data_IF_217902195070
#
_entry.id   IF_217902195070
#
_cell.length_a   1.000
_cell.length_b   1.000
_cell.length_c   1.000
_cell.angle_alpha   90.00
_cell.angle_beta   90.00
_cell.angle_gamma   90.00
#
_symmetry.space_group_name_H-M   'P 1'
#
loop_
_entity.id
_entity.type
_entity.pdbx_description
1 polymer ?
#
# COMPACT_ATOMS: atom_id res chain seq x y z
N UNK A 1 54.86 83.64 8.03
CA UNK A 1 54.50 81.94 8.21
C UNK A 1 53.29 81.16 7.76
N UNK A 2 52.83 80.99 7.21
CA UNK A 2 51.69 80.26 6.66
C UNK A 2 51.68 78.56 6.81
N UNK A 3 50.91 78.27 7.56
CA UNK A 3 50.45 76.70 7.79
C UNK A 3 49.68 76.32 6.66
N UNK A 4 50.31 75.41 5.73
CA UNK A 4 49.60 74.69 5.04
C UNK A 4 48.54 73.50 5.78
N UNK A 5 47.54 73.76 5.53
CA UNK A 5 46.39 72.45 5.84
C UNK A 5 46.59 71.66 5.11
N UNK A 6 47.38 70.73 4.70
CA UNK A 6 46.83 69.24 3.91
C UNK A 6 45.69 68.59 4.42
N UNK A 7 44.58 68.64 3.34
CA UNK A 7 43.41 68.16 3.48
C UNK A 7 43.43 66.99 2.32
N UNK A 8 43.33 65.59 3.09
CA UNK A 8 43.45 64.52 2.00
C UNK A 8 42.36 63.56 1.77
N UNK A 9 41.80 63.48 0.85
CA UNK A 9 40.39 63.18 0.47
C UNK A 9 40.44 61.40 0.30
N UNK A 10 41.73 60.84 0.75
CA UNK A 10 41.42 59.32 1.09
C UNK A 10 40.56 58.84 2.37
N UNK A 11 39.59 59.11 3.15
CA UNK A 11 38.90 58.52 4.00
C UNK A 11 37.67 58.05 3.75
N UNK A 12 36.80 59.04 2.79
CA UNK A 12 35.62 58.81 2.16
C UNK A 12 35.48 57.62 1.15
N UNK A 13 36.27 57.74 0.28
CA UNK A 13 36.05 56.80 -0.53
C UNK A 13 36.21 55.08 0.00
N UNK A 14 36.88 54.93 0.89
CA UNK A 14 37.61 53.64 1.76
C UNK A 14 36.21 53.31 2.87
N UNK A 15 35.69 54.27 2.61
CA UNK A 15 34.28 53.90 3.87
C UNK A 15 33.25 53.44 2.63
N UNK A 16 33.28 54.25 1.43
CA UNK A 16 32.04 53.46 0.81
C UNK A 16 32.26 52.17 -0.07
N UNK A 17 33.65 51.94 -0.19
CA UNK A 17 34.03 50.53 -0.89
C UNK A 17 33.96 49.80 0.36
N UNK A 18 33.82 49.65 1.56
CA UNK A 18 33.26 48.62 2.69
C UNK A 18 32.20 48.53 3.21
N UNK A 19 31.38 49.55 2.67
CA UNK A 19 30.16 49.52 2.96
C UNK A 19 29.62 49.06 1.92
N UNK A 20 30.05 48.93 0.47
CA UNK A 20 29.28 48.23 -0.74
C UNK A 20 29.97 46.62 -0.59
N UNK A 21 31.08 46.52 -0.08
CA UNK A 21 30.98 45.19 -0.08
C UNK A 21 30.63 44.30 1.24
N UNK A 22 30.22 45.04 2.05
CA UNK A 22 29.62 43.98 3.10
C UNK A 22 28.26 44.34 2.68
N UNK A 23 27.48 45.16 1.84
CA UNK A 23 26.44 44.73 1.16
C UNK A 23 25.95 43.82 0.42
N UNK A 24 27.22 43.69 -0.36
CA UNK A 24 27.08 43.06 -1.97
C UNK A 24 27.20 41.37 -0.85
N UNK A 25 27.83 41.15 -0.10
CA UNK A 25 27.95 39.96 0.90
C UNK A 25 27.00 39.59 1.41
N UNK A 26 26.12 40.48 2.08
CA UNK A 26 24.83 39.74 2.86
C UNK A 26 23.86 39.71 1.67
N UNK A 27 23.37 40.30 0.55
CA UNK A 27 22.95 40.24 -0.63
C UNK A 27 23.25 38.55 -1.12
N UNK A 28 24.71 38.49 -1.11
CA UNK A 28 25.19 36.94 -1.78
C UNK A 28 24.19 35.65 -0.26
N UNK A 29 24.02 36.06 0.50
CA UNK A 29 23.67 35.05 1.76
C UNK A 29 22.09 34.82 1.73
N UNK A 30 21.43 35.98 0.97
CA UNK A 30 19.55 36.00 0.93
C UNK A 30 19.20 34.82 0.24
N UNK A 31 19.84 33.99 -0.96
CA UNK A 31 19.65 32.94 -1.58
C UNK A 31 19.57 32.00 -0.70
N UNK A 32 18.76 31.52 0.67
CA UNK A 32 18.39 30.99 1.14
C UNK A 32 17.13 30.30 0.26
N UNK A 33 17.60 28.88 -0.93
CA UNK A 33 17.13 28.11 -1.80
C UNK A 33 15.42 27.13 -0.74
N UNK A 34 14.41 28.26 -0.79
CA UNK A 34 13.33 27.51 -0.20
C UNK A 34 13.67 25.75 -0.61
N UNK A 35 14.03 25.02 -0.10
CA UNK A 35 14.16 23.35 -1.21
C UNK A 35 12.90 23.36 -1.53
N UNK A 36 12.70 23.23 -2.74
CA UNK A 36 11.12 22.74 -3.05
C UNK A 36 10.53 21.49 -2.13
N UNK A 37 9.85 21.79 -1.77
CA UNK A 37 8.87 20.37 -1.39
C UNK A 37 8.63 19.54 -2.42
N UNK A 38 9.28 18.35 -2.60
CA UNK A 38 8.68 17.31 -3.51
C UNK A 38 7.91 16.45 -2.87
N UNK A 39 6.22 16.66 -4.41
CA UNK A 39 5.48 15.75 -4.18
C UNK A 39 5.69 14.10 -4.37
N UNK A 40 5.27 13.11 -3.75
CA UNK A 40 5.17 11.52 -3.88
C UNK A 40 3.43 11.12 -3.40
N UNK A 41 3.12 10.72 -4.96
CA UNK A 41 1.79 10.28 -5.55
C UNK A 41 1.96 8.15 -5.21
N UNK A 42 1.50 8.00 -4.18
CA UNK A 42 1.25 6.37 -3.80
C UNK A 42 -0.41 6.29 -3.89
N UNK A 43 -0.66 5.61 -5.05
CA UNK A 43 -1.95 5.00 -5.22
C UNK A 43 -2.23 3.44 -5.03
N UNK A 44 -3.49 3.01 -5.15
CA UNK A 44 -3.72 1.58 -5.58
C UNK A 44 -4.24 0.32 -4.33
N UNK A 45 -3.71 -0.50 -4.40
CA UNK A 45 -4.01 -1.49 -3.18
C UNK A 45 -4.66 -1.29 -2.05
N UNK A 46 -5.96 -1.31 -1.36
CA UNK A 46 -6.12 -0.84 -0.09
C UNK A 46 -6.09 -2.48 0.68
N UNK A 47 -5.12 -2.94 0.47
CA UNK A 47 -4.51 -3.85 1.17
C UNK A 47 -3.24 -3.18 1.73
N UNK A 48 -2.55 -2.25 1.24
CA UNK A 48 -1.18 -2.03 1.62
C UNK A 48 -1.80 -0.47 2.40
N UNK A 49 -2.33 0.40 1.37
CA UNK A 49 -3.19 1.63 2.61
C UNK A 49 -2.92 1.95 3.73
N UNK A 50 -2.77 0.96 4.73
CA UNK A 50 -2.72 0.92 6.05
C UNK A 50 -0.99 1.59 6.28
N UNK A 51 -0.21 0.35 5.56
CA UNK A 51 1.52 0.40 5.79
C UNK A 51 1.38 1.45 5.37
N UNK A 52 1.43 1.87 4.08
CA UNK A 52 1.78 2.79 3.16
C UNK A 52 1.34 4.15 3.66
N UNK A 53 0.43 4.45 4.35
CA UNK A 53 0.12 5.61 5.14
C UNK A 53 1.65 6.06 5.85
N UNK A 54 1.59 5.03 7.39
CA UNK A 54 2.02 4.73 8.06
C UNK A 54 3.46 4.85 7.59
N UNK A 55 3.90 4.15 6.90
CA UNK A 55 5.62 4.70 6.33
C UNK A 55 5.31 6.01 5.72
N UNK A 56 4.84 6.49 4.83
CA UNK A 56 4.81 7.91 4.13
C UNK A 56 4.95 9.06 5.66
N UNK A 57 4.13 8.92 6.86
CA UNK A 57 4.31 9.77 7.69
C UNK A 57 5.72 9.75 8.37
N UNK A 58 6.36 8.28 8.57
CA UNK A 58 7.47 8.29 9.54
C UNK A 58 8.95 8.83 8.20
N UNK A 59 8.44 8.64 7.03
CA UNK A 59 9.54 8.98 5.77
C UNK A 59 9.66 10.64 5.76
N UNK A 60 8.02 10.79 6.01
CA UNK A 60 8.23 12.79 5.46
C UNK A 60 8.91 13.67 7.00
N UNK A 61 8.63 12.46 8.66
CA UNK A 61 9.28 13.28 9.50
C UNK A 61 10.83 13.11 9.49
N UNK A 62 11.08 11.78 8.75
CA UNK A 62 12.48 11.57 8.91
C UNK A 62 13.57 12.78 7.84
N UNK A 63 12.73 12.30 6.57
CA UNK A 63 13.59 13.24 5.13
C UNK A 63 13.37 14.67 5.02
N UNK A 64 12.53 14.98 5.47
CA UNK A 64 12.34 16.21 5.29
C UNK A 64 12.03 17.06 3.83
N UNK A 65 11.30 18.12 3.33
CA UNK A 65 11.01 18.69 2.22
C UNK A 65 10.40 17.56 1.15
N UNK A 66 9.76 16.91 1.87
CA UNK A 66 8.65 15.44 0.58
C UNK A 66 7.11 15.49 1.79
N UNK A 67 6.55 15.76 0.38
CA UNK A 67 5.16 15.14 0.80
C UNK A 67 4.13 13.66 0.10
N UNK A 68 4.03 13.43 1.41
CA UNK A 68 3.65 11.95 0.61
C UNK A 68 2.15 11.56 0.40
N UNK A 69 1.59 11.77 -1.11
CA UNK A 69 0.13 11.75 -0.90
C UNK A 69 -0.55 10.16 -1.55
N UNK A 70 -0.85 9.68 -0.02
CA UNK A 70 -1.43 8.30 -0.27
C UNK A 70 -2.67 7.72 -0.61
N UNK A 71 -3.06 7.23 -1.17
CA UNK A 71 -4.68 6.93 -1.79
C UNK A 71 -4.73 5.65 -1.91
N UNK A 72 -6.29 4.71 -1.83
CA UNK A 72 -6.68 3.93 -2.49
C UNK A 72 -7.04 3.65 -3.57
N UNK A 73 -8.24 2.56 -3.45
CA UNK A 73 -9.26 2.44 -4.57
C UNK A 73 -8.88 0.88 -5.30
N UNK A 74 -7.85 0.19 -5.15
CA UNK A 74 -7.54 -1.12 -5.61
C UNK A 74 -6.09 -1.70 -6.54
N UNK A 75 -5.59 -2.40 -6.90
CA UNK A 75 -4.41 -2.44 -7.35
C UNK A 75 -4.78 -1.85 -8.69
N UNK A 76 -5.42 -2.61 -9.50
CA UNK A 76 -5.74 -1.91 -11.02
C UNK A 76 -5.43 -0.47 -10.60
N UNK A 77 -6.55 0.00 -10.14
CA UNK A 77 -6.77 1.39 -10.54
C UNK A 77 -5.31 1.83 -9.84
N UNK A 78 -4.15 1.10 -8.97
CA UNK A 78 -2.71 1.91 -8.83
C UNK A 78 -1.97 2.24 -10.00
N UNK A 79 -1.73 0.52 -10.63
CA UNK A 79 -1.32 0.65 -12.13
C UNK A 79 -2.08 0.91 -12.97
N UNK A 80 -2.77 1.53 -13.21
CA UNK A 80 -3.60 2.50 -14.02
C UNK A 80 -3.00 4.43 -13.82
N UNK A 81 -3.17 4.25 -12.86
CA UNK A 81 -2.06 5.12 -12.49
C UNK A 81 -1.08 5.71 -12.60
N UNK A 82 -0.44 4.60 -12.17
CA UNK A 82 1.25 4.93 -12.63
C UNK A 82 1.34 4.65 -14.45
N UNK A 83 0.40 3.73 -15.30
CA UNK A 83 0.88 3.91 -16.28
C UNK A 83 -0.03 5.67 -17.21
N UNK A 84 -0.62 6.09 -16.73
CA UNK A 84 -1.05 7.23 -16.64
C UNK A 84 -0.59 8.79 -16.19
N UNK A 85 0.48 8.59 -15.64
CA UNK A 85 1.38 9.22 -14.81
C UNK A 85 0.73 9.99 -13.83
N UNK A 86 0.18 9.49 -13.10
CA UNK A 86 -1.02 9.98 -11.98
C UNK A 86 -0.52 10.00 -10.95
N UNK A 87 0.12 8.82 -11.09
CA UNK A 87 1.30 8.33 -9.38
C UNK A 87 2.78 8.13 -9.81
N UNK A 88 3.33 7.99 -8.93
CA UNK A 88 4.62 8.23 -8.90
C UNK A 88 5.06 6.37 -8.23
N UNK A 89 4.61 5.72 -7.76
CA UNK A 89 4.54 4.88 -7.04
C UNK A 89 3.21 4.28 -7.19
N UNK A 90 2.62 3.02 -7.71
CA UNK A 90 1.71 1.84 -7.83
C UNK A 90 1.45 0.88 -6.55
N UNK A 91 0.72 0.77 -5.67
CA UNK A 91 0.36 -0.09 -4.31
C UNK A 91 -0.02 -1.48 -5.51
N UNK A 92 -0.30 -2.45 -4.97
CA UNK A 92 -0.36 -4.01 -5.87
C UNK A 92 -0.10 -4.92 -4.80
N UNK A 93 -1.64 -5.35 -4.66
CA UNK A 93 -1.92 -6.99 -3.69
C UNK A 93 -2.01 -8.24 -4.75
N UNK A 94 -1.84 -7.92 -5.57
CA UNK A 94 -1.25 -8.98 -6.90
C UNK A 94 -0.32 -8.58 -7.47
N UNK A 95 0.49 -9.52 -8.87
CA UNK A 95 1.54 -9.49 -9.44
C UNK A 95 0.64 -8.81 -10.79
N UNK A 96 1.36 -7.88 -11.79
CA UNK A 96 0.50 -6.78 -12.44
C UNK A 96 0.42 -8.18 -13.60
N UNK A 97 -0.76 -8.11 -14.64
CA UNK A 97 -1.52 -8.65 -15.29
C UNK A 97 -0.41 -8.53 -16.86
N UNK A 98 -0.53 -9.30 -18.10
CA UNK A 98 -0.29 -9.35 -18.86
C UNK A 98 -1.23 -8.26 -19.51
N UNK A 99 -2.13 -8.05 -19.38
CA UNK A 99 -3.08 -6.59 -20.25
C UNK A 99 -2.26 -5.89 -19.78
N UNK A 100 -2.28 -5.38 -18.96
CA UNK A 100 -1.59 -4.23 -17.64
C UNK A 100 0.00 -3.88 -18.54
N UNK A 101 0.54 -5.48 -18.47
CA UNK A 101 2.00 -4.59 -19.32
C UNK A 101 1.73 -4.12 -20.70
N UNK A 102 0.93 -5.07 -21.17
CA UNK A 102 0.69 -4.66 -22.36
C UNK A 102 0.37 -2.99 -22.67
N UNK A 103 -0.82 -2.28 -21.88
CA UNK A 103 -1.32 -1.07 -22.00
C UNK A 103 -0.04 -0.33 -21.47
N UNK A 104 0.92 -0.81 -20.78
CA UNK A 104 1.77 0.28 -19.56
C UNK A 104 3.12 0.22 -21.12
N UNK A 105 3.66 -1.01 -21.66
CA UNK A 105 4.24 -0.85 -22.89
C UNK A 105 3.64 0.09 -24.03
N UNK A 106 2.19 0.33 -24.17
CA UNK A 106 1.87 1.60 -25.32
C UNK A 106 2.35 2.95 -24.94
N UNK A 107 1.83 2.84 -23.73
CA UNK A 107 2.30 4.50 -22.82
C UNK A 107 3.97 4.52 -22.68
N UNK A 108 4.59 3.88 -23.31
CA UNK A 108 6.00 3.77 -22.70
C UNK A 108 6.48 3.96 -21.19
N UNK A 109 5.55 2.73 -20.58
CA UNK A 109 5.76 2.77 -18.95
C UNK A 109 6.53 1.58 -18.86
N UNK A 110 7.51 1.37 -17.86
CA UNK A 110 7.85 0.47 -17.78
C UNK A 110 8.19 0.09 -16.31
N UNK A 111 6.90 -0.85 -15.43
CA UNK A 111 7.01 -0.93 -14.42
C UNK A 111 7.39 -2.10 -14.27
N UNK A 112 8.97 -1.50 -12.98
CA UNK A 112 9.66 -2.29 -11.70
C UNK A 112 8.67 -2.88 -10.48
N UNK A 113 8.68 -4.01 -10.51
CA UNK A 113 7.86 -4.65 -8.94
C UNK A 113 9.24 -4.38 -7.68
N UNK A 114 9.08 -3.88 -6.96
CA UNK A 114 9.30 -4.60 -5.41
C UNK A 114 8.65 -4.96 -5.09
N UNK A 115 8.90 -6.30 -4.42
CA UNK A 115 8.08 -6.80 -3.09
C UNK A 115 8.51 -5.98 -1.66
N UNK A 116 7.93 -5.44 -1.08
CA UNK A 116 7.76 -4.93 -0.17
C UNK A 116 7.10 -5.62 1.52
N UNK A 117 6.29 -6.72 0.92
CA UNK A 117 5.94 -7.34 2.18
C UNK A 117 5.30 -8.66 1.73
N UNK A 118 4.84 -9.42 2.29
CA UNK A 118 3.59 -10.61 2.25
C UNK A 118 2.37 -10.39 3.09
N UNK A 119 1.63 -11.38 2.70
CA UNK A 119 -0.06 -11.31 3.15
C UNK A 119 -0.41 -12.88 2.86
N UNK A 120 -1.40 -12.87 4.59
CA UNK A 120 -2.68 -14.33 3.85
C UNK A 120 -3.63 -13.75 3.62
N UNK A 121 -4.01 -14.40 2.79
CA UNK A 121 -5.79 -13.71 2.45
C UNK A 121 -6.45 -14.79 3.59
N UNK A 122 -7.29 -14.41 4.56
CA UNK A 122 -8.38 -15.11 5.41
C UNK A 122 -9.91 -15.28 4.83
N UNK A 123 -10.05 -16.42 4.76
CA UNK A 123 -11.67 -16.24 4.97
C UNK A 123 -12.11 -15.68 6.49
N UNK A 124 -12.99 -15.06 6.57
CA UNK A 124 -13.61 -14.42 7.82
C UNK A 124 -15.05 -15.00 7.39
N UNK A 125 -15.84 -15.05 8.85
CA UNK A 125 -17.52 -14.84 8.99
C UNK A 125 -17.34 -14.45 10.38
N UNK A 126 -18.84 -13.70 10.64
CA UNK A 126 -19.00 -13.38 11.80
C UNK A 126 -18.73 -14.32 13.15
N UNK A 127 -18.82 -13.48 14.28
CA UNK A 127 -18.03 -14.27 15.58
C UNK A 127 -18.91 -15.35 16.01
N UNK A 128 -20.66 -14.94 16.11
CA UNK A 128 -21.38 -16.02 16.42
C UNK A 128 -21.63 -17.35 15.24
N UNK A 129 -20.74 -17.47 14.19
CA UNK A 129 -20.58 -18.68 12.99
C UNK A 129 -20.65 -19.75 13.97
N UNK A 130 -20.57 -21.17 14.06
CA UNK A 130 -19.75 -22.13 14.89
C UNK A 130 -18.37 -23.06 14.20
N UNK A 131 -18.54 -22.68 13.08
CA UNK A 131 -17.21 -23.15 12.23
C UNK A 131 -16.18 -22.63 12.53
N UNK A 132 -14.73 -23.30 12.47
CA UNK A 132 -13.34 -23.27 12.72
C UNK A 132 -12.82 -23.25 12.17
N UNK A 133 -13.27 -24.59 10.54
CA UNK A 133 -12.15 -24.68 9.78
C UNK A 133 -13.27 -25.36 8.35
N UNK A 134 -12.45 -25.05 7.40
CA UNK A 134 -13.45 -25.07 6.25
C UNK A 134 -12.76 -25.56 5.20
N UNK A 135 -12.80 -26.71 3.84
CA UNK A 135 -12.05 -26.54 3.18
C UNK A 135 -11.54 -26.06 2.19
N UNK A 136 -10.55 -26.16 1.22
CA UNK A 136 -10.74 -25.18 -0.01
C UNK A 136 -11.63 -25.53 -0.92
N UNK A 137 -11.95 -26.59 -0.92
CA UNK A 137 -13.22 -27.40 -1.95
C UNK A 137 -14.54 -26.48 -1.83
N UNK A 138 -14.61 -26.47 -0.42
CA UNK A 138 -15.81 -25.86 0.11
C UNK A 138 -15.96 -24.29 0.20
N UNK A 139 -15.13 -23.77 0.56
CA UNK A 139 -14.78 -22.69 -0.16
C UNK A 139 -15.18 -21.78 -1.85
N UNK A 140 -14.72 -22.93 -2.51
CA UNK A 140 -15.14 -23.08 -3.68
C UNK A 140 -16.62 -23.29 -4.19
N UNK A 141 -16.98 -24.10 -3.27
CA UNK A 141 -18.94 -24.46 -3.41
C UNK A 141 -19.48 -23.36 -2.97
N UNK A 142 -18.98 -22.69 -1.94
CA UNK A 142 -20.08 -21.29 -1.38
C UNK A 142 -19.34 -20.22 -2.32
N UNK A 143 -18.97 -19.85 -2.93
CA UNK A 143 -18.10 -18.92 -3.61
C UNK A 143 -18.80 -19.18 -5.01
N UNK A 144 -19.41 -20.29 -5.49
CA UNK A 144 -19.93 -20.70 -6.38
C UNK A 144 -21.50 -21.00 -6.46
N UNK A 145 -21.78 -20.53 -5.05
CA UNK A 145 -23.37 -20.78 -4.71
C UNK A 145 -23.88 -22.47 -4.58
N UNK A 146 -22.87 -23.51 -5.13
CA UNK A 146 -23.08 -24.72 -5.11
C UNK A 146 -23.68 -25.34 -3.22
N UNK A 147 -22.98 -24.70 -2.61
CA UNK A 147 -23.52 -24.24 -1.22
C UNK A 147 -23.57 -23.30 -0.72
N UNK A 148 -25.30 -22.80 -0.44
CA UNK A 148 -25.51 -21.46 -0.37
C UNK A 148 -26.63 -21.64 1.31
N UNK A 149 -26.60 -22.88 2.20
CA UNK A 149 -26.45 -22.80 3.52
C UNK A 149 -25.73 -22.83 4.74
N UNK A 150 -25.06 -22.50 5.67
CA UNK A 150 -24.56 -23.35 6.29
C UNK A 150 -24.65 -24.16 7.08
N UNK A 151 -25.61 -24.86 7.17
CA UNK A 151 -26.50 -26.20 7.63
C UNK A 151 -25.69 -27.44 6.61
N UNK A 152 -25.78 -27.24 5.16
CA UNK A 152 -24.94 -28.21 4.64
C UNK A 152 -22.96 -28.54 4.82
N UNK A 153 -22.75 -27.81 5.49
CA UNK A 153 -21.54 -27.60 6.66
C UNK A 153 -21.49 -27.62 7.83
N UNK A 154 -22.85 -28.01 9.07
CA UNK A 154 -22.87 -28.35 10.38
C UNK A 154 -22.77 -27.22 10.68
N UNK A 155 -23.30 -26.29 10.61
CA UNK A 155 -23.79 -25.01 10.49
C UNK A 155 -25.32 -24.77 11.02
N UNK A 156 -25.95 -23.63 11.55
CA UNK A 156 -26.89 -23.54 11.70
C UNK A 156 -27.82 -23.10 10.07
N UNK A 157 -29.17 -23.56 10.75
CA UNK A 157 -29.96 -23.75 9.31
C UNK A 157 -30.20 -21.35 9.30
N UNK A 158 -29.45 -21.15 8.27
CA UNK A 158 -28.92 -20.37 7.83
C UNK A 158 -28.16 -19.87 6.32
N UNK A 159 -28.98 -19.23 5.41
CA UNK A 159 -28.54 -18.86 3.60
C UNK A 159 -27.22 -18.08 3.82
N UNK A 160 -26.03 -18.59 3.33
CA UNK A 160 -25.05 -18.02 3.50
C UNK A 160 -24.93 -17.16 2.35
N UNK A 161 -24.36 -15.80 2.72
CA UNK A 161 -24.45 -14.46 1.96
C UNK A 161 -23.15 -14.23 1.79
N UNK A 162 -22.52 -14.34 0.21
CA UNK A 162 -21.37 -14.15 0.21
C UNK A 162 -21.01 -12.88 -0.17
N UNK A 163 -20.16 -12.11 0.45
CA UNK A 163 -19.27 -10.94 0.42
C UNK A 163 -17.87 -11.27 -0.44
N UNK A 164 -17.39 -10.72 -1.46
CA UNK A 164 -16.54 -10.69 -2.07
C UNK A 164 -16.14 -9.16 -2.60
N UNK A 165 -15.09 -9.36 -3.54
CA UNK A 165 -13.93 -7.96 -3.67
C UNK A 165 -14.61 -7.63 -5.01
N UNK A 166 -14.50 -6.40 -5.23
CA UNK A 166 -14.63 -6.11 -6.81
C UNK A 166 -13.56 -6.52 -7.69
N UNK A 167 -13.35 -6.34 -9.27
CA UNK A 167 -12.56 -6.62 -9.71
C UNK A 167 -10.93 -5.87 -10.27
N UNK A 168 -11.20 -4.20 -9.42
CA UNK A 168 -9.94 -3.76 -9.01
C UNK A 168 -8.88 -4.11 -7.88
N UNK A 169 -9.96 -4.91 -6.97
CA UNK A 169 -8.90 -5.99 -5.99
C UNK A 169 -8.06 -6.73 -6.29
N UNK A 170 -6.79 -6.47 -5.90
CA UNK A 170 -5.70 -7.49 -6.20
C UNK A 170 -6.14 -8.74 -5.23
N UNK A 171 -6.71 -8.29 -3.58
CA UNK A 171 -6.94 -9.21 -3.13
C UNK A 171 -8.38 -10.27 -3.49
N UNK A 172 -9.25 -10.13 -4.66
CA UNK A 172 -9.80 -10.41 -5.97
C UNK A 172 -9.20 -11.45 -6.72
N UNK A 173 -8.29 -11.30 -7.43
CA UNK A 173 -7.45 -11.52 -8.00
C UNK A 173 -6.66 -12.42 -7.59
N UNK A 174 -6.14 -13.07 -6.46
CA UNK A 174 -5.46 -14.01 -5.93
C UNK A 174 -6.39 -14.84 -5.16
N UNK A 175 -7.51 -14.80 -4.84
CA UNK A 175 -8.35 -15.72 -4.23
C UNK A 175 -9.06 -15.98 -5.97
N UNK A 176 -9.94 -15.58 -6.55
CA UNK A 176 -10.34 -16.27 -7.87
C UNK A 176 -9.18 -16.71 -8.24
N UNK A 177 -7.83 -16.72 -8.48
CA UNK A 177 -7.05 -18.00 -9.00
C UNK A 177 -6.93 -18.61 -8.17
N UNK A 178 -6.36 -18.68 -7.01
CA UNK A 178 -6.25 -19.81 -6.13
C UNK A 178 -7.42 -20.73 -5.49
N UNK A 179 -8.53 -20.15 -5.22
CA UNK A 179 -9.83 -21.04 -4.51
C UNK A 179 -10.55 -20.93 -5.83
N UNK A 180 -10.91 -19.99 -6.18
CA UNK A 180 -11.56 -20.30 -7.66
C UNK A 180 -11.15 -20.63 -8.93
N UNK A 181 -9.97 -21.19 -9.12
CA UNK A 181 -9.30 -21.95 -10.50
C UNK A 181 -9.82 -20.73 -11.37
N UNK A 182 -10.02 -19.15 -11.40
CA UNK A 182 -10.50 -18.66 -12.32
C UNK A 182 -11.91 -18.75 -12.52
N UNK A 183 -12.89 -19.64 -12.01
CA UNK A 183 -14.36 -19.86 -12.30
C UNK A 183 -15.02 -18.60 -12.25
N UNK A 184 -15.78 -18.50 -12.27
CA UNK A 184 -16.82 -17.37 -11.83
C UNK A 184 -17.94 -17.24 -10.47
N UNK A 185 -17.72 -16.25 -9.49
CA UNK A 185 -18.25 -16.22 -8.42
C UNK A 185 -19.67 -15.97 -8.45
N UNK A 186 -20.75 -16.56 -7.84
CA UNK A 186 -21.88 -16.55 -7.87
C UNK A 186 -22.46 -15.15 -7.92
N UNK A 187 -23.81 -14.94 -8.73
CA UNK A 187 -23.86 -13.37 -9.15
C UNK A 187 -24.94 -12.76 -8.02
N UNK A 188 -24.88 -13.52 -6.88
CA UNK A 188 -25.66 -12.76 -5.73
C UNK A 188 -24.52 -12.37 -4.42
N UNK A 189 -23.24 -12.80 -5.09
CA UNK A 189 -22.79 -11.82 -4.03
C UNK A 189 -22.68 -10.51 -4.21
N UNK A 190 -22.01 -9.81 -2.87
CA UNK A 190 -21.71 -8.47 -2.63
C UNK A 190 -20.18 -8.07 -2.88
N UNK A 191 -20.22 -7.13 -3.74
CA UNK A 191 -18.98 -6.43 -3.77
C UNK A 191 -18.72 -5.64 -2.93
N UNK A 192 -17.60 -5.67 -2.92
CA UNK A 192 -17.02 -4.48 -1.44
C UNK A 192 -15.63 -3.77 -1.98
N UNK A 193 -15.30 -2.65 -2.15
CA UNK A 193 -14.12 -1.64 -2.12
C UNK A 193 -13.29 -1.85 -1.50
N UNK A 194 -13.12 -2.52 -0.17
CA UNK A 194 -11.58 -2.22 0.69
C UNK A 194 -12.01 -4.11 1.22
N UNK A 195 -11.16 -4.25 1.95
CA UNK A 195 -10.98 -5.04 3.28
C UNK A 195 -12.08 -4.53 4.34
N UNK A 196 -11.65 -3.48 4.92
CA UNK A 196 -12.38 -2.69 5.79
C UNK A 196 -13.85 -3.22 5.61
N UNK A 197 -14.21 -2.61 4.23
CA UNK A 197 -15.52 -2.61 4.20
C UNK A 197 -16.54 -4.45 3.88
N UNK A 198 -15.55 -5.40 4.25
CA UNK A 198 -15.52 -6.66 4.07
C UNK A 198 -15.37 -6.70 5.48
N UNK A 199 -14.71 -6.39 6.32
CA UNK A 199 -14.68 -6.57 8.06
C UNK A 199 -15.91 -6.46 8.61
N UNK A 200 -16.52 -4.77 8.03
CA UNK A 200 -17.48 -3.63 7.97
C UNK A 200 -18.97 -5.06 7.83
N UNK A 201 -18.67 -5.58 6.52
CA UNK A 201 -20.28 -6.57 5.93
C UNK A 201 -20.50 -7.59 6.91
N UNK A 202 -18.92 -8.33 7.22
CA UNK A 202 -19.19 -9.53 7.75
C UNK A 202 -19.54 -9.44 9.47
N UNK A 203 -18.89 -8.58 9.97
CA UNK A 203 -19.29 -8.25 11.18
C UNK A 203 -20.67 -7.76 11.80
N UNK A 204 -20.98 -7.03 10.77
CA UNK A 204 -22.48 -6.61 10.92
C UNK A 204 -23.91 -8.05 10.43
N UNK A 205 -23.23 -9.37 10.09
CA UNK A 205 -23.85 -10.60 9.52
C UNK A 205 -24.03 -11.92 10.02
N UNK A 206 -24.65 -12.31 10.74
CA UNK A 206 -24.53 -14.01 11.04
C UNK A 206 -24.43 -14.53 9.99
N UNK A 207 -25.21 -14.39 8.49
CA UNK A 207 -24.90 -15.54 7.29
C UNK A 207 -23.55 -15.13 6.73
N UNK A 208 -22.66 -14.06 6.93
CA UNK A 208 -21.81 -13.87 5.65
C UNK A 208 -20.29 -14.75 6.04
N UNK A 209 -20.03 -14.70 4.58
CA UNK A 209 -18.66 -14.90 4.41
C UNK A 209 -17.39 -14.26 3.93
N UNK A 210 -16.73 -13.62 4.03
CA UNK A 210 -16.19 -12.96 2.83
C UNK A 210 -14.55 -12.96 3.25
N UNK A 211 -13.49 -12.68 2.92
CA UNK A 211 -12.09 -12.71 2.77
C UNK A 211 -11.31 -11.61 3.44
N UNK A 212 -10.46 -10.98 3.40
CA UNK A 212 -9.38 -10.54 3.90
C UNK A 212 -7.93 -10.39 3.70
N UNK A 213 -7.01 -9.27 3.40
CA UNK A 213 -5.65 -9.77 4.03
C UNK A 213 -5.33 -9.89 5.95
N UNK A 214 -4.53 -10.40 6.00
CA UNK A 214 -4.33 -10.72 7.73
C UNK A 214 -3.79 -9.43 8.43
N UNK A 215 -3.59 -8.46 7.71
CA UNK A 215 -3.11 -7.27 8.46
C UNK A 215 -4.65 -6.38 8.73
N UNK A 216 -6.22 -6.94 8.54
CA UNK A 216 -6.82 -6.75 8.83
C UNK A 216 -7.38 -7.35 9.44
N UNK A 217 -7.24 -8.32 9.99
CA UNK A 217 -7.79 -9.60 10.95
C UNK A 217 -7.66 -8.41 11.96
N UNK A 218 -9.38 -8.29 12.61
CA UNK A 218 -9.48 -8.09 14.17
C UNK A 218 -10.63 -8.91 14.67
N UNK A 219 -10.98 -8.57 16.49
CA UNK A 219 -11.54 -9.15 17.30
C UNK A 219 -13.11 -9.09 16.68
N UNK A 220 -13.78 -8.54 15.73
CA UNK A 220 -15.06 -8.20 15.37
C UNK A 220 -15.34 -9.14 14.31
N UNK A 221 -14.59 -9.99 14.01
CA UNK A 221 -14.47 -11.06 12.45
C UNK A 221 -13.85 -12.02 13.20
N UNK A 222 -14.17 -13.45 12.78
CA UNK A 222 -13.22 -14.70 13.00
C UNK A 222 -12.99 -15.10 11.97
N UNK A 223 -11.17 -15.90 11.80
CA UNK A 223 -11.23 -16.52 10.24
C UNK A 223 -11.22 -17.95 10.50
N UNK A 224 -11.67 -18.41 9.86
CA UNK A 224 -11.15 -19.83 9.47
C UNK A 224 -10.02 -20.22 9.34
N UNK A 225 -9.56 -21.71 9.88
CA UNK A 225 -8.85 -22.20 9.04
C UNK A 225 -9.15 -23.28 7.73
N UNK A 226 -7.89 -22.72 7.06
CA UNK A 226 -8.53 -23.18 5.59
C UNK A 226 -7.31 -25.13 5.37
N UNK A 227 -8.04 -25.91 5.05
CA UNK A 227 -7.71 -27.08 5.07
C UNK A 227 -6.95 -27.52 6.29
N UNK A 228 -7.34 -27.17 7.49
CA UNK A 228 -7.08 -27.27 8.91
C UNK A 228 -5.89 -26.38 9.47
N UNK A 229 -5.60 -25.35 8.67
CA UNK A 229 -4.10 -24.58 8.84
C UNK A 229 -4.79 -23.07 8.69
N UNK A 230 -4.47 -22.53 9.78
CA UNK A 230 -4.83 -20.91 10.04
C UNK A 230 -3.68 -20.15 9.21
N UNK A 231 -4.13 -19.46 8.27
CA UNK A 231 -2.89 -18.34 7.94
C UNK A 231 -2.63 -17.19 8.65
N UNK A 232 -1.29 -17.32 8.79
CA UNK A 232 -0.34 -16.58 10.15
C UNK A 232 1.28 -16.48 9.04
N UNK A 233 2.24 -15.65 10.05
CA UNK A 233 3.66 -15.98 9.86
C UNK A 233 4.21 -17.08 9.32
N UNK A 234 4.14 -17.71 10.86
CA UNK A 234 4.38 -18.75 10.68
C UNK A 234 4.12 -20.04 9.50
N UNK A 235 2.39 -19.87 9.10
CA UNK A 235 2.71 -20.95 8.16
C UNK A 235 2.27 -20.41 6.44
N UNK A 236 2.92 -19.21 6.73
CA UNK A 236 3.69 -18.93 4.74
C UNK A 236 4.50 -19.15 5.14
N UNK A 237 5.72 -18.89 5.81
CA UNK A 237 6.97 -19.29 6.05
C UNK A 237 7.39 -20.91 6.00
N UNK A 238 6.92 -21.67 6.31
CA UNK A 238 6.61 -23.05 6.09
C UNK A 238 5.87 -23.39 5.05
N UNK A 239 5.56 -22.34 4.46
CA UNK A 239 4.44 -22.61 3.28
C UNK A 239 3.02 -23.96 3.66
N UNK A 240 2.84 -24.46 4.81
CA UNK A 240 1.68 -24.70 5.16
C UNK A 240 0.33 -24.08 4.74
N UNK A 241 0.25 -22.56 4.69
CA UNK A 241 -0.65 -21.80 3.81
C UNK A 241 -0.36 -21.47 2.63
N UNK A 242 -1.83 -22.26 2.08
CA UNK A 242 -1.98 -21.90 0.60
C UNK A 242 -1.88 -20.90 -0.05
N UNK A 243 -3.08 -19.61 0.90
CA UNK A 243 -3.53 -18.72 0.23
C UNK A 243 -2.58 -17.29 0.78
N UNK A 244 -1.72 -17.68 0.24
CA UNK A 244 -0.38 -16.58 0.40
C UNK A 244 -0.26 -15.74 -0.75
N UNK A 245 0.14 -14.17 -0.88
CA UNK A 245 1.01 -13.29 -1.70
C UNK A 245 1.93 -12.78 -1.21
N UNK A 246 2.87 -12.04 -2.17
CA UNK A 246 3.79 -11.42 -2.10
C UNK A 246 2.67 -9.81 -2.61
N UNK A 247 3.52 -8.51 -1.37
CA UNK A 247 2.94 -7.60 -1.77
C UNK A 247 3.87 -6.49 -2.32
N UNK A 248 3.43 -6.09 -3.46
CA UNK A 248 4.21 -4.99 -4.45
C UNK A 248 4.07 -3.24 -4.07
N UNK A 249 5.10 -2.78 -4.40
CA UNK A 249 5.30 -1.11 -4.88
C UNK A 249 5.46 -1.25 -6.70
N UNK A 250 5.02 -0.66 -7.63
CA UNK A 250 6.12 -0.39 -8.75
C UNK A 250 5.92 0.61 -9.16
N UNK A 251 6.97 1.06 -9.91
CA UNK A 251 7.65 1.89 -10.61
C UNK A 251 7.61 2.12 -11.79
N UNK A 252 7.65 3.44 -12.32
CA UNK A 252 7.97 3.90 -13.97
C UNK A 252 9.64 3.81 -13.99
N UNK A 253 10.26 2.36 -14.86
CA UNK A 253 11.27 2.02 -14.39
C UNK A 253 12.16 2.25 -13.24
N UNK A 254 13.53 2.39 -13.53
CA UNK A 254 14.15 2.33 -11.80
C UNK A 254 13.95 3.60 -11.39
N UNK A 255 13.93 3.47 -9.93
CA UNK A 255 13.40 5.09 -9.10
C UNK A 255 14.33 5.48 -8.92
N UNK A 256 14.15 7.05 -8.71
CA UNK A 256 15.23 8.22 -8.64
C UNK A 256 14.77 9.57 -7.60
N UNK A 257 15.67 9.69 -7.04
CA UNK A 257 15.11 11.26 -6.28
C UNK A 257 14.30 10.45 -5.07
N UNK A 258 13.25 11.16 -4.76
CA UNK A 258 12.45 10.78 -3.79
C UNK A 258 11.67 9.68 -3.54
N UNK A 259 11.43 9.17 -4.55
CA UNK A 259 10.83 7.99 -4.70
C UNK A 259 11.86 6.77 -4.74
N UNK A 260 12.87 6.76 -4.53
CA UNK A 260 14.13 6.18 -4.74
C UNK A 260 14.62 5.95 -3.13
N UNK A 261 14.40 7.06 -2.47
CA UNK A 261 14.62 7.14 -0.82
C UNK A 261 13.55 6.36 -0.49
N UNK A 262 11.85 6.22 -0.99
CA UNK A 262 11.24 5.92 -0.17
C UNK A 262 11.05 4.44 -0.44
N UNK A 263 11.30 4.13 -1.39
CA UNK A 263 11.06 2.31 -1.72
C UNK A 263 12.62 1.69 -0.96
N UNK A 264 13.77 2.91 -0.94
CA UNK A 264 14.55 2.19 0.08
C UNK A 264 14.62 2.33 1.70
N UNK A 265 13.26 3.15 2.23
CA UNK A 265 12.77 3.54 3.70
C UNK A 265 12.31 2.06 3.58
N UNK A 266 11.27 1.71 2.92
CA UNK A 266 9.97 0.57 2.53
C UNK A 266 11.00 -0.74 3.37
N UNK A 267 12.02 -0.83 1.92
CA UNK A 267 12.98 -1.91 2.39
C UNK A 267 13.88 -1.93 3.48
N UNK A 268 13.95 -0.92 4.24
CA UNK A 268 14.94 -1.14 5.07
C UNK A 268 14.64 -1.65 6.08
N UNK A 269 15.32 -3.04 6.82
CA UNK A 269 15.32 -3.96 8.17
C UNK A 269 14.44 -3.02 9.55
N UNK A 270 14.73 -1.91 9.75
CA UNK A 270 15.00 -1.15 10.78
C UNK A 270 13.92 0.00 11.06
N UNK A 271 13.37 0.09 9.76
CA UNK A 271 12.24 1.20 9.33
C UNK A 271 11.07 0.88 8.56
N UNK A 272 11.30 0.90 7.20
CA UNK A 272 9.74 0.05 6.71
C UNK A 272 9.28 -1.10 7.48
N UNK A 273 10.32 -2.32 7.58
CA UNK A 273 9.61 -4.07 7.58
C UNK A 273 9.17 -3.54 9.17
N UNK A 274 9.64 -2.66 10.29
CA UNK A 274 9.09 -2.69 11.14
C UNK A 274 7.88 -2.58 11.16
N UNK A 275 8.16 -1.40 10.51
CA UNK A 275 6.18 -0.64 10.29
C UNK A 275 5.57 -1.91 9.99
N UNK A 276 5.87 -2.75 9.26
CA UNK A 276 4.78 -3.93 8.13
C UNK A 276 4.70 -4.66 9.21
N UNK A 277 5.56 -5.06 10.02
CA UNK A 277 5.52 -6.41 11.29
C UNK A 277 4.09 -5.84 12.26
N UNK A 278 4.71 -4.37 12.76
CA UNK A 278 3.74 -3.66 13.96
C UNK A 278 2.33 -3.99 13.90
N UNK A 279 1.76 -3.67 11.39
CA UNK A 279 0.56 -3.28 11.28
C UNK A 279 0.12 -4.86 11.13
N UNK A 280 1.17 -5.75 11.66
CA UNK A 280 -0.01 -7.27 11.62
C UNK A 280 0.39 -7.93 9.79
N UNK A 281 1.31 -7.73 9.37
CA UNK A 281 1.80 -7.99 8.18
C UNK A 281 3.32 -8.79 7.75
N UNK A 282 3.72 -9.06 7.66
CA UNK A 282 4.84 -10.10 6.77
C UNK A 282 5.85 -9.81 6.35
N UNK A 283 6.90 -9.05 7.18
CA UNK A 283 7.84 -8.06 6.39
C UNK A 283 8.81 -9.69 5.45
N UNK A 284 9.82 -9.13 4.87
CA UNK A 284 10.61 -9.77 3.86
C UNK A 284 11.83 -10.85 4.88
N UNK A 285 12.32 -10.08 5.98
CA UNK A 285 13.18 -10.66 6.52
C UNK A 285 12.95 -11.42 7.77
#
# INVERSE_FOLDING_TARGET
MKARSLNSPFPVLLRAALTAFTMAWLLAFSHASLAEVTKLVIKGSTTILPIAQRIAEDFENQCGNVEVDVSGGGSAEGIAALIMGEADIATSSAFITRNELKLAQQHNVYPVPFRVANDCILPVVHNSNPLKNISSEDLKKIYRGTINNWQQLGGPDLAIDVISRDFASGTYEVWHNVIMGREAVVTSQQLKHSNTDVVRAVSGNPSAIGYIGLGYLNAIVKPLRVDGVIGSHQTLMDGSYSINRPLFMFTNGWPRGKTLEFINFVLDSDRGQVVIEEAGYIPLR
#
